data_IF_946157476270
#
_entry.id   IF_946157476270
#
_cell.length_a   1.000
_cell.length_b   1.000
_cell.length_c   1.000
_cell.angle_alpha   90.00
_cell.angle_beta   90.00
_cell.angle_gamma   90.00
#
_symmetry.space_group_name_H-M   'P 1'
#
loop_
_entity.id
_entity.type
_entity.pdbx_description
1 polymer ?
#
# COMPACT_ATOMS: atom_id res chain seq x y z
N UNK A 1 -19.96 17.31 -7.71
CA UNK A 1 -19.30 18.41 -7.42
C UNK A 1 -18.89 19.25 -6.29
N UNK A 2 -18.27 18.96 -5.27
CA UNK A 2 -18.53 19.43 -3.81
C UNK A 2 -17.50 19.90 -3.30
N UNK A 3 -15.79 19.81 -4.42
CA UNK A 3 -14.63 20.43 -3.73
C UNK A 3 -14.69 21.50 -4.69
N UNK A 4 -15.02 21.57 -5.69
CA UNK A 4 -14.20 22.80 -6.45
C UNK A 4 -15.18 24.20 -6.31
N UNK A 5 -16.02 24.13 -5.41
CA UNK A 5 -16.82 25.55 -5.04
C UNK A 5 -15.70 26.00 -3.57
N UNK A 6 -14.85 25.81 -3.05
CA UNK A 6 -14.66 26.39 -1.80
C UNK A 6 -13.28 27.28 -2.14
N UNK A 7 -12.25 26.77 -3.01
CA UNK A 7 -11.27 27.58 -3.62
C UNK A 7 -11.00 29.07 -4.54
N UNK A 8 -12.60 29.13 -4.99
CA UNK A 8 -12.14 30.01 -6.13
C UNK A 8 -11.92 31.19 -5.34
N UNK A 9 -13.09 32.44 -4.29
CA UNK A 9 -13.39 33.05 -3.66
C UNK A 9 -11.89 34.32 -3.83
N UNK A 10 -11.05 33.96 -3.20
CA UNK A 10 -9.74 34.72 -2.93
C UNK A 10 -9.21 34.73 -3.89
N UNK A 11 -8.84 33.68 -4.94
CA UNK A 11 -7.59 34.36 -6.23
C UNK A 11 -8.74 34.90 -7.06
N UNK A 12 -10.06 34.80 -7.18
CA UNK A 12 -10.88 35.67 -8.27
C UNK A 12 -10.80 37.03 -7.93
N UNK A 13 -11.25 36.94 -6.01
CA UNK A 13 -11.27 38.76 -6.30
C UNK A 13 -9.73 39.43 -6.08
N UNK A 14 -8.92 38.65 -5.80
CA UNK A 14 -7.18 39.32 -5.92
C UNK A 14 -7.26 39.76 -7.09
N UNK A 15 -7.88 38.71 -8.66
CA UNK A 15 -7.59 38.20 -9.76
C UNK A 15 -8.19 39.86 -10.60
N UNK A 16 -9.72 40.07 -10.05
CA UNK A 16 -10.28 40.78 -10.10
C UNK A 16 -9.70 42.49 -9.93
N UNK A 17 -9.28 42.62 -8.62
CA UNK A 17 -8.56 43.90 -8.20
C UNK A 17 -7.16 44.46 -9.27
N UNK A 18 -6.60 43.34 -9.83
CA UNK A 18 -5.38 43.28 -10.42
C UNK A 18 -6.00 43.36 -12.00
N UNK A 19 -6.73 42.86 -12.43
CA UNK A 19 -6.91 42.81 -13.71
C UNK A 19 -7.95 43.74 -14.50
N UNK A 20 -9.14 44.10 -13.47
CA UNK A 20 -10.18 44.98 -13.92
C UNK A 20 -10.80 46.06 -12.81
N UNK A 21 -9.83 46.88 -12.36
CA UNK A 21 -10.07 47.61 -10.99
C UNK A 21 -11.50 48.57 -11.59
N UNK A 22 -11.95 48.74 -12.30
CA UNK A 22 -13.33 49.27 -12.87
C UNK A 22 -14.80 48.64 -12.11
N UNK A 23 -14.23 46.60 -12.01
CA UNK A 23 -15.48 46.18 -11.66
C UNK A 23 -15.55 46.59 -10.18
N UNK A 24 -14.04 46.76 -9.16
CA UNK A 24 -14.15 46.09 -8.10
C UNK A 24 -15.21 46.96 -7.11
N UNK A 25 -15.61 48.58 -7.10
CA UNK A 25 -17.11 49.09 -6.83
C UNK A 25 -18.10 48.15 -6.94
N UNK A 26 -18.47 47.83 -8.21
CA UNK A 26 -19.58 46.72 -7.94
C UNK A 26 -19.49 45.82 -7.16
N UNK A 27 -18.44 44.84 -7.07
CA UNK A 27 -18.23 43.76 -6.86
C UNK A 27 -18.08 43.50 -5.48
N UNK A 28 -17.31 44.76 -4.60
CA UNK A 28 -17.47 45.43 -3.50
C UNK A 28 -18.96 45.67 -2.81
N UNK A 29 -19.58 46.28 -3.94
CA UNK A 29 -21.06 46.19 -3.15
C UNK A 29 -22.30 45.53 -2.99
N UNK A 30 -22.03 44.11 -3.98
CA UNK A 30 -22.92 42.97 -4.24
C UNK A 30 -22.35 42.21 -3.07
N UNK A 31 -21.03 42.10 -2.63
CA UNK A 31 -20.28 41.28 -1.05
C UNK A 31 -21.15 41.93 0.19
N UNK A 32 -21.17 43.24 -0.05
CA UNK A 32 -21.92 43.99 0.96
C UNK A 32 -23.57 43.96 1.19
N UNK A 33 -24.05 43.61 0.35
CA UNK A 33 -25.68 43.11 0.08
C UNK A 33 -25.52 41.88 1.07
N UNK A 34 -24.73 40.71 0.78
CA UNK A 34 -24.65 39.28 1.17
C UNK A 34 -24.41 39.73 2.95
N UNK A 35 -23.65 40.45 3.18
CA UNK A 35 -22.94 40.68 4.62
C UNK A 35 -24.82 41.19 5.23
N UNK A 36 -25.64 42.35 4.30
CA UNK A 36 -26.58 42.72 4.78
C UNK A 36 -27.65 41.60 5.06
N UNK A 37 -27.72 40.96 4.30
CA UNK A 37 -29.07 39.98 4.61
C UNK A 37 -28.39 38.45 3.99
N UNK A 38 -27.82 37.54 4.86
CA UNK A 38 -27.22 36.46 4.18
C UNK A 38 -28.10 34.98 4.17
N UNK A 39 -29.30 35.59 3.75
CA UNK A 39 -30.48 34.40 3.43
C UNK A 39 -30.65 34.40 1.90
N UNK A 40 -29.81 35.30 1.26
CA UNK A 40 -29.71 35.86 -0.11
C UNK A 40 -28.40 35.16 -1.00
N UNK A 41 -27.53 34.53 0.04
CA UNK A 41 -26.21 34.01 -0.63
C UNK A 41 -26.55 32.82 -1.36
N UNK A 42 -26.80 32.34 -2.55
CA UNK A 42 -26.95 31.46 -3.51
C UNK A 42 -26.05 30.01 -3.00
N UNK A 43 -24.69 30.38 -2.52
CA UNK A 43 -23.61 29.32 -2.27
C UNK A 43 -23.64 29.04 -0.95
N UNK A 44 -24.95 28.78 0.33
CA UNK A 44 -24.81 28.88 1.84
C UNK A 44 -24.46 27.76 2.04
N UNK A 45 -22.91 27.13 2.08
CA UNK A 45 -22.96 25.98 2.93
C UNK A 45 -21.92 25.81 4.03
N UNK A 46 -21.75 27.13 5.00
CA UNK A 46 -21.24 26.85 5.82
C UNK A 46 -21.76 27.08 7.05
N UNK A 47 -21.42 27.45 8.55
CA UNK A 47 -22.01 28.18 9.40
C UNK A 47 -22.16 29.68 9.06
N UNK A 48 -23.06 30.84 9.83
CA UNK A 48 -23.15 31.62 9.72
C UNK A 48 -21.90 32.89 9.73
N UNK A 49 -21.07 32.08 10.84
CA UNK A 49 -19.92 32.87 11.23
C UNK A 49 -18.72 32.12 9.75
N UNK A 50 -18.62 30.89 9.58
CA UNK A 50 -18.07 31.35 8.36
C UNK A 50 -18.11 32.01 6.80
N UNK A 51 -19.51 31.52 6.88
CA UNK A 51 -19.94 32.55 5.88
C UNK A 51 -19.49 34.12 5.72
N UNK A 52 -19.61 34.40 6.66
CA UNK A 52 -19.38 36.10 7.20
C UNK A 52 -18.05 36.36 7.25
N UNK A 53 -17.32 35.32 7.72
CA UNK A 53 -15.54 35.36 7.54
C UNK A 53 -15.33 35.47 6.20
N UNK A 54 -16.23 34.52 5.30
CA UNK A 54 -15.55 34.66 3.91
C UNK A 54 -15.94 35.93 3.16
N UNK A 55 -16.80 36.53 3.22
CA UNK A 55 -17.01 37.46 2.58
C UNK A 55 -16.06 38.95 3.28
N UNK A 56 -15.98 38.64 4.43
CA UNK A 56 -15.38 39.86 4.98
C UNK A 56 -13.30 39.35 4.26
N UNK A 57 -13.10 37.93 4.08
CA UNK A 57 -11.91 38.12 3.55
C UNK A 57 -11.96 38.56 2.02
N UNK A 58 -13.11 38.41 0.97
CA UNK A 58 -13.39 38.91 -0.30
C UNK A 58 -13.17 40.50 0.13
N UNK A 59 -14.06 41.11 0.54
CA UNK A 59 -13.68 42.97 0.64
C UNK A 59 -12.47 42.97 0.86
N UNK A 60 -11.63 42.49 2.15
CA UNK A 60 -9.85 42.42 2.48
C UNK A 60 -9.51 42.84 1.10
N UNK A 61 -9.70 41.21 0.19
CA UNK A 61 -8.46 41.44 -0.70
C UNK A 61 -8.87 42.46 -1.68
N UNK A 62 -10.17 43.13 -2.00
CA UNK A 62 -10.92 44.03 -2.93
C UNK A 62 -10.85 45.44 -2.59
N UNK A 63 -10.41 45.35 -1.23
CA UNK A 63 -10.55 47.31 -1.00
C UNK A 63 -9.16 47.32 0.01
N UNK A 64 -9.68 48.44 1.20
CA UNK A 64 -8.99 48.62 2.56
C UNK A 64 -9.01 47.52 3.54
N UNK A 65 -7.77 46.21 3.61
CA UNK A 65 -7.70 45.63 4.89
C UNK A 65 -7.74 46.21 6.36
N UNK A 66 -7.68 47.78 6.49
CA UNK A 66 -7.97 48.53 7.70
C UNK A 66 -9.64 48.10 8.38
N UNK A 67 -10.52 48.16 7.13
CA UNK A 67 -11.50 48.52 7.80
C UNK A 67 -12.20 47.66 8.38
N UNK A 68 -11.75 46.10 7.82
CA UNK A 68 -12.19 44.79 8.17
C UNK A 68 -11.57 43.63 9.34
N UNK A 69 -10.09 44.67 9.57
CA UNK A 69 -9.24 43.91 10.24
C UNK A 69 -9.79 43.22 11.69
N UNK A 70 -10.22 44.08 12.52
CA UNK A 70 -11.17 43.71 13.78
C UNK A 70 -12.12 42.92 13.35
N UNK A 71 -13.15 43.06 12.94
CA UNK A 71 -14.04 41.84 12.70
C UNK A 71 -13.89 40.38 12.08
N UNK A 72 -13.00 40.97 11.14
CA UNK A 72 -12.78 39.34 10.33
C UNK A 72 -11.64 38.78 11.27
N UNK A 73 -10.79 39.34 12.43
CA UNK A 73 -10.44 38.72 13.47
C UNK A 73 -11.57 38.02 14.26
N UNK A 74 -12.50 38.51 14.86
CA UNK A 74 -13.00 38.00 15.54
C UNK A 74 -14.48 37.04 15.10
N UNK A 75 -14.41 36.82 13.55
CA UNK A 75 -15.02 36.33 12.91
C UNK A 75 -14.67 34.76 12.64
N UNK A 76 -13.41 35.32 12.39
CA UNK A 76 -12.45 33.87 12.30
C UNK A 76 -12.53 33.21 13.57
N UNK A 77 -12.18 33.88 14.43
CA UNK A 77 -11.49 33.21 16.09
C UNK A 77 -13.20 32.43 16.19
N UNK A 78 -14.29 33.05 15.76
CA UNK A 78 -15.76 32.46 15.56
C UNK A 78 -16.37 31.37 14.96
N UNK A 79 -15.38 31.07 13.73
CA UNK A 79 -15.84 30.08 13.01
C UNK A 79 -15.56 28.49 13.60
N UNK A 80 -15.99 27.58 12.81
CA UNK A 80 -15.86 26.15 13.50
C UNK A 80 -14.71 26.07 12.80
N UNK A 81 -13.81 24.65 13.23
CA UNK A 81 -12.54 24.53 13.08
C UNK A 81 -12.69 24.07 11.40
N UNK A 82 -13.60 23.38 10.85
CA UNK A 82 -13.88 22.41 9.85
C UNK A 82 -14.42 23.31 8.61
N UNK A 83 -14.95 24.80 8.71
CA UNK A 83 -15.77 25.83 7.98
C UNK A 83 -13.93 26.57 8.35
N UNK A 84 -13.15 26.83 9.35
CA UNK A 84 -11.93 27.76 8.87
C UNK A 84 -11.04 26.63 8.18
N UNK A 85 -10.68 25.73 8.09
CA UNK A 85 -10.30 24.67 6.89
C UNK A 85 -10.33 25.19 5.63
N UNK A 86 -11.62 25.40 5.45
CA UNK A 86 -11.46 25.47 4.11
C UNK A 86 -11.39 26.89 3.47
N UNK A 87 -11.28 27.96 4.28
CA UNK A 87 -10.96 29.39 4.23
C UNK A 87 -9.49 29.49 4.59
N UNK A 88 -8.65 28.09 5.41
CA UNK A 88 -7.21 29.36 5.60
C UNK A 88 -5.92 29.65 4.38
N UNK A 89 -6.19 29.51 3.51
CA UNK A 89 -5.81 29.73 2.01
C UNK A 89 -5.91 30.95 1.58
N UNK A 90 -7.27 31.49 1.51
CA UNK A 90 -7.86 32.28 1.47
C UNK A 90 -7.72 33.73 2.51
N UNK A 91 -8.05 33.27 3.44
CA UNK A 91 -6.88 34.22 4.79
C UNK A 91 -5.21 34.64 4.31
N UNK A 92 -4.46 33.58 3.98
CA UNK A 92 -3.01 33.77 3.97
C UNK A 92 -3.05 35.13 2.81
N UNK A 93 -3.84 35.17 1.57
CA UNK A 93 -3.74 36.09 1.20
C UNK A 93 -4.00 37.28 1.11
N UNK A 94 -4.58 37.70 2.65
CA UNK A 94 -4.40 39.28 3.28
C UNK A 94 -2.96 39.47 3.66
N UNK A 95 -1.80 38.56 3.63
CA UNK A 95 -0.78 39.21 3.94
C UNK A 95 0.00 38.54 5.45
N UNK A 96 0.91 38.97 5.70
CA UNK A 96 1.82 38.21 6.49
C UNK A 96 1.64 38.17 7.88
N UNK A 97 0.84 39.09 8.53
CA UNK A 97 0.41 39.45 10.22
C UNK A 97 -0.74 38.31 9.87
N UNK A 98 -1.50 37.96 8.70
CA UNK A 98 -2.27 37.12 8.84
C UNK A 98 -2.12 35.93 8.79
N UNK A 99 -1.58 35.52 7.71
CA UNK A 99 -0.23 34.79 7.88
C UNK A 99 0.03 34.20 8.97
N UNK A 100 0.53 34.82 9.50
CA UNK A 100 1.05 33.86 10.73
C UNK A 100 -0.34 33.75 12.16
N UNK A 101 -1.70 34.51 12.02
CA UNK A 101 -2.34 34.18 12.81
C UNK A 101 -3.75 32.72 12.07
N UNK A 102 -3.57 32.70 11.09
CA UNK A 102 -3.67 31.35 10.55
C UNK A 102 -2.97 30.12 10.81
N UNK A 103 -1.79 30.56 11.00
CA UNK A 103 -0.66 29.09 10.81
C UNK A 103 -0.71 29.03 12.34
N UNK A 104 -0.53 29.80 13.24
CA UNK A 104 -0.92 29.23 14.55
C UNK A 104 -2.05 28.74 15.04
N UNK A 105 -3.47 29.29 14.25
CA UNK A 105 -4.83 28.61 14.03
C UNK A 105 -4.57 26.94 13.88
N UNK A 106 -4.12 26.88 12.52
CA UNK A 106 -4.00 25.36 12.12
C UNK A 106 -3.12 24.62 13.01
N UNK A 107 -2.07 24.89 13.37
CA UNK A 107 -1.17 24.22 14.97
C UNK A 107 -1.76 24.24 15.89
N UNK A 108 -2.85 24.99 16.56
CA UNK A 108 -4.04 24.50 17.50
C UNK A 108 -5.09 23.57 17.04
N UNK A 109 -5.80 23.51 15.85
CA UNK A 109 -6.56 22.44 15.27
C UNK A 109 -5.45 21.41 15.16
N UNK A 110 -4.58 21.20 14.43
CA UNK A 110 -3.85 20.08 14.30
C UNK A 110 -3.13 19.27 15.81
N UNK A 111 -3.06 20.21 16.90
CA UNK A 111 -2.82 19.65 17.97
C UNK A 111 -3.91 18.71 19.17
N UNK A 112 -4.90 19.61 18.37
CA UNK A 112 -6.12 19.10 18.77
C UNK A 112 -6.56 17.23 18.60
N UNK A 113 -5.88 17.08 17.60
CA UNK A 113 -5.63 15.36 17.54
C UNK A 113 -7.17 15.09 16.55
N UNK A 114 -8.12 15.33 16.51
CA UNK A 114 -9.23 14.90 16.04
C UNK A 114 -8.98 14.56 14.74
N UNK A 115 -9.15 13.54 13.87
CA UNK A 115 -9.49 13.27 12.47
C UNK A 115 -10.17 13.47 12.12
N UNK A 116 -11.12 13.73 10.60
CA UNK A 116 -9.49 14.47 9.94
C UNK A 116 -9.09 15.89 10.17
N UNK A 117 -9.76 16.38 10.54
CA UNK A 117 -9.79 17.79 10.84
C UNK A 117 -7.91 17.91 11.10
N UNK A 118 -7.35 17.53 11.68
CA UNK A 118 -5.73 17.61 12.60
C UNK A 118 -5.08 17.71 11.29
N UNK A 119 -5.45 16.34 10.48
CA UNK A 119 -4.22 15.78 9.19
C UNK A 119 -4.48 17.23 8.15
N UNK A 120 -5.55 17.58 7.24
CA UNK A 120 -5.90 19.05 6.70
C UNK A 120 -5.08 20.14 7.30
N UNK A 121 -4.99 19.88 9.02
CA UNK A 121 -4.71 21.34 9.49
C UNK A 121 -3.19 21.48 8.94
N UNK A 122 -2.32 20.52 9.73
CA UNK A 122 -0.76 20.28 9.56
C UNK A 122 -0.15 20.39 8.29
N UNK A 123 -1.02 19.43 6.90
CA UNK A 123 -0.73 20.18 5.54
C UNK A 123 -0.58 21.50 5.12
N UNK A 124 -2.02 21.86 5.60
CA UNK A 124 -2.09 23.47 5.27
C UNK A 124 -0.81 24.33 5.64
N UNK A 125 -0.32 23.51 7.16
CA UNK A 125 0.39 25.10 8.09
C UNK A 125 1.95 24.52 7.01
N UNK A 126 2.34 23.24 6.47
CA UNK A 126 3.27 22.49 5.63
C UNK A 126 3.90 23.45 4.18
N UNK A 127 2.54 23.31 3.67
CA UNK A 127 2.10 24.71 2.61
C UNK A 127 2.39 25.99 2.41
N UNK A 128 2.23 26.98 3.96
CA UNK A 128 2.72 27.72 4.01
C UNK A 128 4.36 27.76 3.77
N UNK A 129 4.94 27.18 3.93
CA UNK A 129 6.03 26.99 3.87
C UNK A 129 7.55 27.41 4.85
N UNK A 130 8.44 27.27 4.45
CA UNK A 130 9.62 28.15 5.33
C UNK A 130 9.71 28.46 6.95
N UNK A 131 9.01 29.48 6.44
CA UNK A 131 8.44 30.58 7.32
C UNK A 131 7.73 30.24 8.95
N UNK A 132 6.73 29.32 8.25
CA UNK A 132 6.19 28.78 9.45
C UNK A 132 6.43 27.26 10.32
N UNK A 133 7.69 26.70 9.30
CA UNK A 133 8.40 25.16 10.04
C UNK A 133 8.70 25.53 11.60
N UNK A 134 8.88 26.72 12.16
CA UNK A 134 8.90 26.67 13.51
C UNK A 134 8.09 26.14 14.52
N UNK A 135 6.78 26.49 13.83
CA UNK A 135 5.08 26.10 14.39
C UNK A 135 4.54 25.02 13.82
N UNK A 136 5.57 24.41 13.23
CA UNK A 136 5.14 23.01 12.85
C UNK A 136 5.63 21.81 13.05
N UNK A 137 7.35 22.03 13.68
CA UNK A 137 7.42 21.18 13.91
C UNK A 137 7.16 20.73 15.44
N UNK A 138 6.94 21.14 15.91
CA UNK A 138 6.54 20.92 17.54
C UNK A 138 4.96 20.16 17.13
N UNK A 139 4.01 20.43 16.42
CA UNK A 139 2.66 19.89 16.22
C UNK A 139 3.37 18.60 15.61
N UNK A 140 4.05 18.14 14.40
CA UNK A 140 4.62 16.81 14.13
C UNK A 140 5.03 15.93 15.11
N UNK A 141 6.05 16.73 15.63
CA UNK A 141 6.80 15.77 17.11
C UNK A 141 5.66 15.09 17.56
N UNK A 142 4.74 15.98 18.56
CA UNK A 142 3.74 15.69 18.88
C UNK A 142 2.60 14.81 18.48
N UNK A 143 2.74 14.83 17.20
CA UNK A 143 1.80 13.60 16.42
C UNK A 143 2.60 12.51 16.75
N UNK A 144 3.97 12.07 15.81
CA UNK A 144 4.37 11.27 16.64
C UNK A 144 4.72 10.03 17.61
N UNK A 145 4.68 11.29 18.94
CA UNK A 145 5.08 11.42 20.62
C UNK A 145 3.95 10.73 20.47
N UNK A 146 2.67 10.92 20.44
CA UNK A 146 1.21 10.52 20.60
C UNK A 146 1.29 8.68 20.10
N UNK A 147 1.88 8.54 19.11
CA UNK A 147 2.32 7.41 18.58
C UNK A 147 1.58 6.78 17.05
N UNK A 148 1.37 8.14 16.26
CA UNK A 148 0.73 7.91 14.89
C UNK A 148 2.07 8.56 13.97
N UNK A 149 2.53 7.70 13.29
CA UNK A 149 3.40 7.25 12.59
C UNK A 149 3.06 8.50 11.40
N UNK A 150 4.46 9.34 10.91
CA UNK A 150 4.41 10.44 9.59
C UNK A 150 5.60 9.99 8.99
N UNK A 151 5.01 8.70 8.29
CA UNK A 151 6.60 7.71 7.18
C UNK A 151 5.79 8.36 5.87
N UNK A 152 4.66 8.76 5.39
CA UNK A 152 3.97 10.02 4.19
C UNK A 152 4.87 10.50 4.13
N UNK A 153 5.34 11.65 5.01
CA UNK A 153 5.68 12.66 4.85
C UNK A 153 7.08 12.83 3.96
N UNK A 154 7.77 12.11 4.11
CA UNK A 154 9.12 12.07 3.67
C UNK A 154 8.87 11.36 2.20
N UNK A 155 9.75 12.41 1.19
CA UNK A 155 9.81 12.19 -0.40
C UNK A 155 8.50 12.55 -0.57
N UNK A 156 7.49 13.10 0.04
CA UNK A 156 6.32 13.88 -0.41
C UNK A 156 6.59 15.20 -1.09
N UNK A 157 5.43 15.64 -2.37
CA UNK A 157 5.71 16.62 -3.02
C UNK A 157 5.54 17.63 -1.76
N UNK A 158 5.07 17.96 -0.82
CA UNK A 158 4.72 18.66 -0.17
C UNK A 158 5.55 19.36 0.44
N UNK A 159 6.84 18.11 0.77
CA UNK A 159 7.82 18.38 1.43
C UNK A 159 8.84 19.14 1.09
N UNK A 160 9.15 18.24 -0.58
CA UNK A 160 9.92 19.07 -1.30
C UNK A 160 10.01 20.61 -1.82
N UNK A 161 8.32 20.44 -1.81
CA UNK A 161 8.30 21.97 -2.43
C UNK A 161 8.51 23.28 -1.54
N UNK A 162 8.33 22.70 -0.08
CA UNK A 162 8.44 23.72 1.42
C UNK A 162 9.96 23.39 1.54
N UNK A 163 10.76 23.06 1.37
CA UNK A 163 12.09 22.68 1.93
C UNK A 163 12.12 21.80 3.43
N UNK A 164 10.69 21.11 3.20
CA UNK A 164 10.91 20.41 4.73
C UNK A 164 11.43 19.03 5.07
N UNK A 165 12.43 18.29 3.87
CA UNK A 165 12.83 17.34 3.60
C UNK A 165 13.13 16.70 5.22
N UNK A 166 14.39 17.19 5.74
CA UNK A 166 14.82 17.00 6.23
C UNK A 166 14.17 16.72 8.01
N UNK A 167 13.48 17.76 8.01
CA UNK A 167 12.43 17.57 9.07
C UNK A 167 11.78 16.54 9.14
N UNK A 168 10.90 15.99 7.79
CA UNK A 168 10.29 14.71 7.24
C UNK A 168 11.36 13.52 7.52
N UNK A 169 12.59 13.63 6.97
CA UNK A 169 13.36 12.34 7.01
C UNK A 169 13.77 11.96 8.49
N UNK A 170 13.70 13.34 9.62
CA UNK A 170 13.83 12.91 10.82
C UNK A 170 12.76 12.24 11.77
N UNK A 171 11.34 13.18 11.42
CA UNK A 171 10.09 12.40 11.64
C UNK A 171 9.61 11.23 11.12
N UNK A 172 10.24 10.87 10.29
CA UNK A 172 10.15 9.42 9.30
C UNK A 172 10.81 8.13 10.07
N UNK A 173 12.29 8.73 10.45
CA UNK A 173 13.07 7.85 11.55
C UNK A 173 12.40 7.29 13.01
N UNK A 174 12.36 8.59 13.32
CA UNK A 174 11.10 8.52 15.04
C UNK A 174 10.12 7.83 14.81
N UNK A 175 9.33 7.61 13.40
CA UNK A 175 7.94 6.48 12.98
C UNK A 175 8.29 5.48 12.68
N UNK A 176 9.82 4.79 12.53
CA UNK A 176 9.79 3.39 12.37
C UNK A 176 9.31 2.45 13.28
N UNK A 177 9.70 2.81 14.20
CA UNK A 177 9.11 1.95 15.80
C UNK A 177 7.25 1.85 16.10
N UNK A 178 7.23 2.93 15.41
CA UNK A 178 5.46 2.77 15.36
C UNK A 178 4.71 2.37 14.59
N UNK A 179 5.07 2.21 13.47
CA UNK A 179 4.28 1.59 12.18
C UNK A 179 5.84 0.58 11.62
N UNK A 180 5.70 -0.01 11.81
CA UNK A 180 6.95 -0.70 10.94
C UNK A 180 6.39 -1.75 9.59
N UNK A 181 5.30 -2.06 9.66
CA UNK A 181 4.34 -2.50 8.91
C UNK A 181 4.58 -1.52 7.14
N UNK A 182 4.20 -0.35 7.59
CA UNK A 182 4.05 0.62 6.65
C UNK A 182 5.31 1.18 5.93
N UNK A 183 6.05 1.06 7.55
CA UNK A 183 7.34 2.29 7.19
C UNK A 183 8.28 1.27 6.84
N UNK A 184 8.66 -0.24 6.54
CA UNK A 184 9.31 -0.86 6.04
C UNK A 184 9.01 -1.90 4.79
N UNK A 185 7.64 -1.83 4.59
CA UNK A 185 7.26 -2.40 3.65
C UNK A 185 6.08 -1.85 2.06
N UNK A 186 7.19 -1.62 1.14
CA UNK A 186 6.49 -1.72 -0.01
C UNK A 186 7.44 -2.45 -0.98
N UNK A 187 7.39 -3.53 -1.79
CA UNK A 187 7.85 -4.14 -2.65
C UNK A 187 7.71 -3.79 -4.12
N UNK A 188 6.09 -3.33 -3.89
CA UNK A 188 5.68 -2.99 -5.57
C UNK A 188 6.72 -1.72 -6.03
N UNK A 189 7.26 -0.68 -5.13
CA UNK A 189 8.20 -0.06 -5.87
C UNK A 189 9.49 0.50 -5.11
N UNK A 190 10.47 -0.65 -5.19
CA UNK A 190 12.18 -0.20 -4.09
C UNK A 190 12.29 1.34 -4.56
N UNK A 191 11.47 2.12 -5.18
CA UNK A 191 11.85 3.68 -4.91
C UNK A 191 10.62 4.23 -4.06
N UNK A 192 9.62 3.62 -3.58
CA UNK A 192 8.80 4.69 -2.45
C UNK A 192 8.67 4.16 -1.37
N UNK A 193 9.43 3.07 -0.58
CA UNK A 193 9.85 2.24 0.75
C UNK A 193 10.45 3.90 1.65
N UNK A 194 9.97 3.59 3.11
CA UNK A 194 10.49 5.05 3.67
C UNK A 194 11.91 4.68 4.36
N UNK A 195 12.37 3.69 4.19
CA UNK A 195 13.61 3.88 4.50
C UNK A 195 14.85 4.28 3.19
N UNK A 196 14.30 3.74 2.28
CA UNK A 196 15.20 4.31 0.34
C UNK A 196 14.55 5.75 0.98
N UNK A 197 13.09 5.95 1.05
CA UNK A 197 13.07 7.82 1.29
C UNK A 197 13.91 8.35 2.08
N UNK A 198 14.06 8.06 2.97
CA UNK A 198 15.24 8.24 4.47
C UNK A 198 16.96 8.98 3.80
N UNK A 199 16.92 7.52 2.84
CA UNK A 199 18.57 7.30 2.78
C UNK A 199 18.80 8.35 1.89
N UNK A 200 17.93 8.34 0.44
CA UNK A 200 17.90 9.80 -0.09
C UNK A 200 17.65 10.96 0.22
N UNK A 201 17.59 11.59 1.31
CA UNK A 201 17.67 12.83 1.47
C UNK A 201 19.44 12.74 2.27
N UNK A 202 19.57 11.97 2.39
CA UNK A 202 21.08 12.07 2.14
C UNK A 202 22.34 11.27 3.19
N UNK A 203 23.37 10.97 2.91
CA UNK A 203 24.36 10.35 3.56
C UNK A 203 24.31 10.32 4.98
N UNK A 204 24.02 11.63 5.66
CA UNK A 204 24.47 11.74 7.01
C UNK A 204 23.22 11.15 7.73
N UNK A 205 21.98 10.25 7.08
CA UNK A 205 20.92 9.72 7.36
C UNK A 205 21.63 8.37 8.01
N UNK A 206 22.76 7.51 7.34
CA UNK A 206 22.52 6.27 7.33
C UNK A 206 23.11 5.82 8.36
N UNK A 207 23.60 6.58 9.09
CA UNK A 207 23.99 5.91 10.67
C UNK A 207 22.63 6.30 11.52
N UNK A 208 22.13 7.26 11.91
CA UNK A 208 20.71 7.37 12.18
C UNK A 208 19.72 6.13 11.40
N UNK A 209 19.64 5.81 10.49
CA UNK A 209 19.05 4.96 10.05
C UNK A 209 19.09 3.42 10.42
N UNK A 210 20.25 3.00 10.68
CA UNK A 210 20.76 2.02 10.80
C UNK A 210 21.17 1.69 12.52
N UNK A 211 20.85 2.36 13.21
CA UNK A 211 20.53 2.69 14.70
C UNK A 211 19.04 2.47 15.33
N UNK A 212 18.46 3.23 13.71
CA UNK A 212 17.09 2.73 14.48
C UNK A 212 16.21 1.97 13.83
N UNK A 213 16.65 1.24 12.72
CA UNK A 213 16.72 0.01 12.58
C UNK A 213 16.76 -1.23 13.62
N UNK A 214 18.24 -1.33 14.30
CA UNK A 214 18.23 -1.84 14.94
C UNK A 214 17.87 -1.95 16.12
N UNK A 215 17.36 -0.73 16.74
CA UNK A 215 16.54 -0.52 17.88
C UNK A 215 14.95 -0.78 17.53
N UNK A 216 14.52 -1.17 16.40
CA UNK A 216 13.33 -1.35 16.06
C UNK A 216 13.19 -3.35 15.79
N UNK A 217 14.77 -3.35 15.41
CA UNK A 217 14.22 -5.05 15.52
C UNK A 217 14.81 -5.70 16.61
N UNK A 218 15.38 -5.03 18.03
CA UNK A 218 15.90 -5.13 19.07
C UNK A 218 14.07 -5.05 20.37
N UNK A 219 12.96 -4.31 19.76
CA UNK A 219 12.22 -3.97 20.23
C UNK A 219 10.82 -5.11 20.76
N UNK A 220 11.22 -5.47 21.96
CA UNK A 220 10.71 -6.94 22.10
C UNK A 220 8.56 -5.95 22.29
N UNK A 221 8.51 -5.27 22.48
CA UNK A 221 7.13 -4.79 22.50
C UNK A 221 6.17 -5.05 20.79
N UNK A 222 7.43 -5.19 19.84
CA UNK A 222 6.88 -5.26 18.33
C UNK A 222 6.43 -6.54 18.08
N UNK A 223 5.66 -6.86 17.38
CA UNK A 223 5.45 -8.72 16.51
C UNK A 223 6.99 -9.12 15.88
N UNK A 224 7.22 -10.44 16.34
CA UNK A 224 8.17 -11.06 15.61
C UNK A 224 8.47 -10.43 14.16
N UNK A 225 7.39 -10.52 13.57
CA UNK A 225 7.35 -9.89 11.76
C UNK A 225 7.81 -8.58 11.89
N UNK A 226 7.69 -7.47 12.66
CA UNK A 226 7.66 -5.93 12.29
C UNK A 226 9.30 -5.88 13.22
N UNK A 227 9.72 -6.93 13.38
CA UNK A 227 11.40 -7.28 13.92
C UNK A 227 11.71 -7.32 12.94
N UNK A 228 11.67 -8.62 12.32
CA UNK A 228 12.29 -9.27 11.06
C UNK A 228 12.41 -8.01 9.80
N UNK A 229 11.19 -7.43 9.68
CA UNK A 229 10.66 -6.32 8.83
C UNK A 229 11.96 -5.47 8.90
N UNK A 230 12.36 -4.93 10.10
CA UNK A 230 13.46 -3.95 10.29
C UNK A 230 14.90 -4.79 9.95
N UNK A 231 14.81 -6.18 10.16
CA UNK A 231 16.31 -7.00 10.09
C UNK A 231 16.80 -6.75 8.74
N UNK A 232 15.55 -7.72 8.13
CA UNK A 232 15.93 -7.65 6.43
C UNK A 232 16.29 -6.10 5.48
N UNK A 233 15.94 -4.76 6.10
CA UNK A 233 16.27 -3.46 5.55
C UNK A 233 17.47 -2.94 6.27
N UNK A 234 18.18 -3.78 7.10
CA UNK A 234 19.62 -3.46 7.27
C UNK A 234 20.37 -4.01 6.21
N UNK A 235 20.13 -4.95 5.56
CA UNK A 235 21.29 -5.42 4.21
C UNK A 235 21.02 -4.84 3.68
N UNK A 236 20.29 -3.70 3.67
CA UNK A 236 20.67 -2.73 2.28
C UNK A 236 21.55 -1.13 2.82
N UNK A 237 21.41 -1.25 4.38
CA UNK A 237 22.07 -0.49 5.22
C UNK A 237 23.33 -0.51 5.49
N UNK A 238 23.82 -2.02 6.00
CA UNK A 238 24.84 -2.42 6.84
C UNK A 238 24.55 -3.77 6.87
N UNK A 239 25.27 -4.40 5.97
CA UNK A 239 25.67 -5.74 5.93
C UNK A 239 25.97 -7.13 7.45
N UNK A 240 27.19 -6.30 8.04
CA UNK A 240 27.49 -6.36 9.07
C UNK A 240 26.64 -6.50 10.66
N UNK A 241 25.78 -5.54 10.29
CA UNK A 241 24.53 -4.71 11.29
C UNK A 241 23.48 -6.36 10.90
N UNK A 242 22.77 -6.63 9.66
CA UNK A 242 22.05 -7.14 9.30
C UNK A 242 22.45 -8.63 10.01
N UNK A 243 23.42 -9.40 9.89
CA UNK A 243 24.60 -10.51 9.95
C UNK A 243 23.99 -10.26 12.02
N UNK A 244 24.44 -9.96 12.54
CA UNK A 244 24.72 -9.68 13.89
C UNK A 244 23.06 -9.29 14.58
N UNK A 245 22.35 -8.88 13.76
CA UNK A 245 20.60 -8.30 14.55
C UNK A 245 20.16 -9.47 13.31
N UNK A 246 20.45 -10.21 12.81
CA UNK A 246 19.99 -11.71 12.37
C UNK A 246 20.11 -12.94 13.71
N UNK A 247 21.34 -12.82 13.77
CA UNK A 247 21.84 -13.88 14.62
C UNK A 247 20.80 -14.13 16.27
N UNK A 248 20.94 -12.78 16.56
CA UNK A 248 20.61 -12.33 17.85
C UNK A 248 18.90 -12.55 17.79
N UNK A 249 18.19 -12.18 16.95
CA UNK A 249 16.61 -13.05 17.00
C UNK A 249 16.51 -14.50 16.60
N UNK A 250 17.49 -14.92 16.33
CA UNK A 250 17.69 -16.86 16.13
C UNK A 250 17.88 -16.98 17.20
N UNK A 251 19.00 -16.64 18.01
CA UNK A 251 19.11 -17.03 19.36
C UNK A 251 18.48 -16.78 20.57
N UNK A 252 17.00 -15.53 20.33
CA UNK A 252 16.38 -15.63 20.92
C UNK A 252 15.45 -16.27 20.80
N UNK A 253 15.21 -17.58 19.72
CA UNK A 253 14.10 -17.95 19.31
C UNK A 253 13.18 -17.72 18.15
N UNK A 254 12.83 -16.42 17.96
CA UNK A 254 12.95 -15.99 16.95
C UNK A 254 12.95 -16.14 15.56
N UNK A 255 12.02 -17.07 14.79
CA UNK A 255 12.34 -17.70 13.77
C UNK A 255 11.94 -16.72 12.71
N UNK A 256 13.10 -16.70 11.50
CA UNK A 256 12.98 -15.76 10.55
C UNK A 256 11.83 -16.16 9.78
N UNK A 257 10.99 -15.55 9.43
CA UNK A 257 9.80 -15.82 8.63
C UNK A 257 9.87 -15.74 6.98
N UNK A 258 11.03 -15.69 6.55
CA UNK A 258 11.43 -15.38 5.11
C UNK A 258 12.30 -16.44 4.76
N UNK A 259 13.05 -17.38 6.53
CA UNK A 259 14.01 -18.69 5.74
C UNK A 259 13.06 -19.95 5.41
N UNK A 260 11.69 -19.93 5.42
CA UNK A 260 11.10 -20.52 4.93
C UNK A 260 10.94 -22.14 5.84
N UNK A 261 10.03 -23.35 5.68
CA UNK A 261 10.12 -24.52 5.80
C UNK A 261 10.79 -25.41 5.09
N UNK A 262 11.98 -26.20 5.49
CA UNK A 262 12.71 -26.70 4.60
C UNK A 262 11.95 -27.63 4.19
N UNK A 263 11.99 -27.73 2.57
CA UNK A 263 11.24 -28.88 1.67
C UNK A 263 11.62 -30.57 2.54
N UNK A 264 10.12 -31.19 2.57
CA UNK A 264 10.28 -32.41 3.33
C UNK A 264 11.02 -33.51 2.48
N UNK A 265 11.87 -33.74 3.70
CA UNK A 265 12.76 -35.24 2.67
C UNK A 265 12.65 -35.78 2.65
N UNK A 266 12.51 -36.73 0.90
CA UNK A 266 11.68 -37.45 0.45
C UNK A 266 12.88 -37.92 -0.39
N UNK A 267 12.64 -39.32 0.17
CA UNK A 267 13.55 -40.88 -0.66
C UNK A 267 13.58 -40.53 -2.29
N UNK A 268 14.63 -41.14 -2.94
CA UNK A 268 14.60 -41.08 -3.92
C UNK A 268 13.56 -41.84 -4.77
N UNK A 269 13.27 -43.06 -4.55
CA UNK A 269 11.94 -44.13 -4.44
C UNK A 269 10.34 -43.25 -4.57
N UNK A 270 10.12 -42.38 -3.72
CA UNK A 270 9.22 -41.64 -4.03
C UNK A 270 9.12 -40.72 -4.49
N UNK A 271 10.31 -39.74 -4.67
CA UNK A 271 9.78 -38.54 -5.75
C UNK A 271 10.08 -39.33 -7.44
N UNK A 272 10.92 -40.21 -7.54
CA UNK A 272 10.11 -40.89 -8.60
C UNK A 272 8.98 -41.44 -9.20
N UNK A 273 8.28 -41.96 -7.84
CA UNK A 273 6.67 -41.94 -7.95
C UNK A 273 5.93 -41.07 -8.21
N UNK A 274 6.32 -40.37 -7.48
CA UNK A 274 5.59 -38.27 -7.86
C UNK A 274 5.52 -37.96 -9.25
N UNK A 275 6.91 -37.92 -9.36
CA UNK A 275 7.00 -38.03 -11.02
C UNK A 275 6.33 -38.53 -12.31
N UNK A 276 6.15 -40.05 -12.04
CA UNK A 276 5.57 -41.05 -12.72
C UNK A 276 4.60 -40.32 -12.95
N UNK A 277 3.41 -39.97 -11.77
CA UNK A 277 2.22 -39.70 -11.71
C UNK A 277 1.69 -38.49 -11.77
N UNK A 278 2.70 -37.61 -11.63
CA UNK A 278 2.43 -35.96 -12.56
C UNK A 278 2.50 -36.62 -14.00
N UNK A 279 3.60 -37.13 -14.34
CA UNK A 279 3.16 -37.28 -16.42
C UNK A 279 2.28 -37.81 -16.41
N UNK A 280 1.68 -39.42 -15.74
CA UNK A 280 0.25 -39.77 -16.37
C UNK A 280 -1.17 -38.54 -15.88
N UNK A 281 -0.90 -38.01 -14.66
CA UNK A 281 -2.13 -37.16 -14.41
C UNK A 281 -1.96 -35.90 -15.75
N UNK A 282 -0.97 -35.08 -16.46
CA UNK A 282 -1.01 -34.64 -17.46
C UNK A 282 -1.58 -35.50 -18.88
N UNK A 283 -1.12 -36.43 -19.04
CA UNK A 283 -1.48 -37.55 -19.93
C UNK A 283 -2.61 -37.77 -20.05
N UNK A 284 -3.41 -37.47 -18.77
CA UNK A 284 -4.99 -37.74 -18.61
C UNK A 284 -6.12 -36.87 -18.97
N UNK A 285 -5.21 -35.34 -18.79
CA UNK A 285 -6.12 -34.50 -18.86
C UNK A 285 -6.13 -33.69 -20.23
N UNK A 286 -4.22 -34.20 -20.81
CA UNK A 286 -4.53 -33.35 -22.38
C UNK A 286 -5.19 -34.39 -23.32
N UNK A 287 -5.48 -35.87 -22.78
CA UNK A 287 -6.47 -36.55 -24.00
C UNK A 287 -7.78 -36.31 -23.68
N UNK A 288 -8.23 -36.33 -22.53
CA UNK A 288 -9.96 -35.10 -22.05
C UNK A 288 -10.33 -33.75 -22.49
N UNK A 289 -9.01 -33.25 -22.76
CA UNK A 289 -9.64 -32.13 -23.25
C UNK A 289 -9.29 -32.35 -24.95
N UNK A 290 -8.29 -33.11 -25.67
CA UNK A 290 -8.35 -33.49 -26.93
C UNK A 290 -9.46 -34.40 -27.32
N UNK A 291 -10.55 -34.79 -26.62
CA UNK A 291 -11.68 -35.98 -26.94
C UNK A 291 -12.97 -35.23 -26.61
N UNK A 292 -12.99 -34.88 -25.55
CA UNK A 292 -14.40 -34.35 -24.63
C UNK A 292 -14.26 -32.27 -24.73
N UNK A 293 -13.46 -32.01 -24.45
CA UNK A 293 -13.59 -30.56 -24.61
C UNK A 293 -12.48 -29.69 -25.80
N UNK A 294 -12.81 -30.13 -27.31
CA UNK A 294 -11.42 -29.83 -28.46
C UNK A 294 -11.88 -28.25 -28.48
N UNK A 295 -13.33 -27.88 -27.99
CA UNK A 295 -13.17 -26.18 -28.44
C UNK A 295 -12.22 -25.71 -27.35
N UNK A 296 -12.09 -26.10 -25.96
CA UNK A 296 -11.73 -25.35 -24.94
C UNK A 296 -9.79 -25.05 -25.46
N UNK A 297 -9.19 -23.78 -25.50
CA UNK A 297 -8.33 -23.33 -25.98
C UNK A 297 -7.66 -23.58 -24.97
N UNK A 298 -6.56 -24.47 -24.63
CA UNK A 298 -5.31 -24.36 -23.86
C UNK A 298 -3.88 -24.68 -24.24
N UNK A 299 -3.04 -23.53 -23.78
CA UNK A 299 -1.62 -23.64 -24.51
C UNK A 299 -0.69 -24.02 -23.57
N UNK A 300 0.26 -25.19 -23.81
CA UNK A 300 1.47 -25.46 -22.87
C UNK A 300 2.32 -25.63 -24.18
N UNK A 301 3.52 -24.44 -22.46
CA UNK A 301 4.70 -24.48 -22.73
C UNK A 301 5.61 -25.71 -23.04
N UNK A 302 6.87 -25.71 -23.68
CA UNK A 302 7.55 -26.90 -23.87
C UNK A 302 7.89 -27.37 -22.71
N UNK A 303 8.42 -28.03 -21.55
CA UNK A 303 9.06 -28.71 -21.00
C UNK A 303 10.52 -27.78 -20.39
N UNK A 304 10.43 -27.59 -18.98
CA UNK A 304 11.91 -26.34 -19.24
C UNK A 304 12.68 -27.63 -18.14
N UNK A 305 13.78 -27.54 -18.48
CA UNK A 305 15.18 -28.29 -18.60
C UNK A 305 15.72 -28.28 -17.18
N UNK A 306 16.08 -28.72 -16.80
CA UNK A 306 17.13 -28.96 -15.28
C UNK A 306 17.60 -27.58 -14.88
N UNK A 307 18.73 -26.94 -16.00
CA UNK A 307 18.68 -26.03 -15.28
C UNK A 307 18.01 -24.84 -15.14
N UNK A 308 17.34 -24.83 -16.25
CA UNK A 308 15.61 -23.88 -15.81
C UNK A 308 15.61 -24.01 -14.65
N UNK A 309 15.12 -24.65 -13.89
CA UNK A 309 14.21 -25.70 -12.63
C UNK A 309 15.55 -24.89 -11.72
N UNK A 310 16.70 -25.40 -11.89
CA UNK A 310 17.55 -24.92 -10.56
C UNK A 310 17.62 -23.69 -10.97
N UNK A 311 17.72 -22.91 -11.38
CA UNK A 311 17.79 -21.31 -11.33
C UNK A 311 16.65 -20.94 -10.91
N UNK A 312 15.49 -21.06 -11.15
CA UNK A 312 14.28 -21.10 -10.41
C UNK A 312 14.23 -20.79 -9.19
N UNK A 313 14.74 -21.51 -8.39
CA UNK A 313 15.19 -22.86 -7.30
C UNK A 313 15.89 -21.55 -6.78
N UNK A 314 16.80 -21.22 -7.13
CA UNK A 314 18.08 -20.46 -6.60
C UNK A 314 17.82 -18.64 -6.62
N UNK A 315 16.72 -18.27 -7.64
CA UNK A 315 16.19 -16.98 -7.22
C UNK A 315 14.84 -17.28 -6.39
N UNK A 316 14.50 -18.23 -6.52
CA UNK A 316 13.60 -18.18 -5.20
C UNK A 316 14.03 -18.17 -3.91
N UNK A 317 15.32 -18.72 -3.52
CA UNK A 317 15.95 -19.14 -2.21
C UNK A 317 15.27 -20.31 -1.72
N UNK A 318 14.03 -21.15 -2.22
CA UNK A 318 13.72 -22.52 -2.04
C UNK A 318 13.63 -23.48 -2.88
N UNK A 319 13.77 -24.52 -2.74
CA UNK A 319 13.48 -25.93 -3.56
C UNK A 319 11.74 -25.94 -3.98
N UNK A 320 11.67 -26.28 -5.24
CA UNK A 320 10.22 -26.70 -5.49
C UNK A 320 9.86 -28.02 -5.25
N UNK A 321 8.64 -27.91 -4.98
CA UNK A 321 8.24 -29.55 -4.32
C UNK A 321 8.05 -30.37 -5.65
N UNK A 322 8.71 -31.81 -5.33
CA UNK A 322 8.63 -32.41 -6.46
C UNK A 322 7.83 -32.48 -7.60
N UNK A 323 6.22 -32.23 -7.23
CA UNK A 323 5.52 -32.77 -7.94
C UNK A 323 5.37 -31.45 -8.96
N UNK A 324 5.56 -30.01 -8.39
CA UNK A 324 5.33 -29.01 -9.46
C UNK A 324 6.77 -28.84 -9.82
N UNK A 325 8.05 -29.13 -9.85
CA UNK A 325 9.09 -29.20 -10.67
C UNK A 325 8.89 -30.06 -11.66
N UNK A 326 8.09 -31.85 -11.17
CA UNK A 326 7.89 -32.56 -12.78
C UNK A 326 6.82 -31.69 -13.21
N UNK A 327 5.90 -30.89 -13.17
CA UNK A 327 5.27 -30.00 -14.18
C UNK A 327 5.89 -29.42 -15.04
N UNK A 328 6.64 -28.67 -14.16
CA UNK A 328 7.43 -27.59 -14.97
C UNK A 328 7.99 -28.45 -16.05
N UNK A 329 8.82 -29.55 -15.76
CA UNK A 329 9.41 -30.36 -16.72
C UNK A 329 9.08 -30.84 -17.88
N UNK A 330 7.27 -31.03 -17.85
CA UNK A 330 6.61 -31.05 -19.00
C UNK A 330 6.23 -29.70 -19.56
N UNK A 331 5.85 -29.02 -18.76
CA UNK A 331 5.21 -27.67 -19.03
C UNK A 331 5.41 -26.42 -18.61
N UNK A 332 6.41 -25.45 -18.92
CA UNK A 332 7.28 -24.26 -18.18
C UNK A 332 6.22 -23.30 -18.35
N UNK A 333 4.43 -23.31 -18.70
CA UNK A 333 3.87 -22.39 -18.49
C UNK A 333 2.49 -23.07 -18.78
N UNK A 334 1.37 -23.12 -18.47
CA UNK A 334 0.12 -23.36 -18.70
C UNK A 334 -0.69 -21.94 -18.91
N UNK A 335 -1.22 -22.01 -20.26
CA UNK A 335 -2.45 -21.08 -20.40
C UNK A 335 -3.60 -21.21 -20.59
N UNK A 336 -4.63 -20.40 -20.33
CA UNK A 336 -6.17 -20.42 -20.92
C UNK A 336 -6.35 -19.35 -21.03
N UNK A 337 -7.65 -18.85 -21.72
CA UNK A 337 -8.63 -17.95 -21.71
C UNK A 337 -10.02 -18.70 -21.30
N UNK A 338 -10.04 -18.02 -19.63
CA UNK A 338 -11.37 -18.74 -19.23
C UNK A 338 -11.31 -19.02 -17.78
N UNK A 339 -12.23 -19.45 -17.10
CA UNK A 339 -11.87 -20.38 -15.66
C UNK A 339 -12.25 -21.50 -15.95
N UNK A 340 -10.86 -22.46 -15.78
CA UNK A 340 -11.13 -24.09 -15.10
C UNK A 340 -11.24 -23.72 -13.55
N UNK A 341 -12.74 -24.43 -13.21
CA UNK A 341 -12.77 -24.31 -11.76
C UNK A 341 -11.62 -25.80 -11.17
N UNK A 342 -10.44 -25.43 -10.56
CA UNK A 342 -10.08 -26.58 -9.52
C UNK A 342 -8.63 -26.99 -10.41
N UNK A 343 -8.41 -26.52 -11.75
CA UNK A 343 -7.28 -26.42 -12.67
C UNK A 343 -6.16 -25.23 -12.63
N UNK A 344 -5.16 -24.94 -11.78
CA UNK A 344 -4.64 -23.73 -11.98
C UNK A 344 -3.84 -23.10 -12.98
N UNK A 345 -4.22 -22.55 -13.93
CA UNK A 345 -2.91 -21.77 -14.97
C UNK A 345 -1.84 -21.33 -14.44
N UNK A 346 -0.42 -21.30 -15.02
CA UNK A 346 0.90 -20.96 -14.63
C UNK A 346 1.21 -20.18 -15.44
N UNK A 347 2.34 -18.65 -15.13
CA UNK A 347 2.84 -18.53 -15.92
C UNK A 347 4.30 -19.08 -16.57
N UNK A 348 4.83 -18.37 -17.38
CA UNK A 348 6.07 -19.18 -17.52
C UNK A 348 6.93 -19.14 -16.70
N UNK A 349 8.17 -20.25 -16.25
CA UNK A 349 9.26 -20.63 -15.29
C UNK A 349 10.03 -19.24 -15.29
N UNK A 350 10.30 -19.13 -16.34
CA UNK A 350 11.26 -17.37 -15.94
C UNK A 350 10.47 -16.17 -15.95
N UNK A 351 9.39 -16.52 -15.32
CA UNK A 351 8.19 -14.89 -14.59
C UNK A 351 8.21 -15.17 -13.08
N UNK A 352 8.17 -16.62 -12.70
CA UNK A 352 7.49 -16.73 -11.49
C UNK A 352 8.33 -15.88 -10.65
N UNK A 353 9.50 -16.04 -10.69
CA UNK A 353 10.77 -15.58 -9.53
C UNK A 353 10.49 -13.91 -9.44
N UNK A 354 9.95 -13.58 -10.50
CA UNK A 354 9.78 -11.46 -10.56
C UNK A 354 8.49 -11.70 -10.12
N UNK A 355 7.52 -12.41 -10.42
CA UNK A 355 6.19 -12.09 -9.89
C UNK A 355 5.73 -12.51 -8.18
N UNK A 356 6.76 -13.07 -7.84
CA UNK A 356 6.67 -13.23 -6.51
C UNK A 356 6.67 -11.79 -5.90
N UNK A 357 7.53 -10.68 -6.72
CA UNK A 357 7.27 -9.29 -5.89
C UNK A 357 6.11 -8.60 -6.43
N UNK A 358 5.02 -9.27 -7.11
CA UNK A 358 3.95 -8.87 -7.57
C UNK A 358 2.90 -8.77 -6.41
N UNK A 359 3.62 -9.55 -5.23
CA UNK A 359 2.88 -9.79 -4.13
C UNK A 359 1.48 -8.55 -3.60
N UNK A 360 0.30 -8.50 -3.59
CA UNK A 360 -0.67 -7.60 -2.53
C UNK A 360 -0.06 -7.01 -1.67
N UNK A 361 -0.51 -6.25 -1.24
CA UNK A 361 -0.63 -5.37 0.38
C UNK A 361 -1.49 -6.09 1.42
N UNK A 362 -1.15 -7.70 1.28
CA UNK A 362 -1.87 -8.11 2.65
C UNK A 362 -1.74 -7.64 3.96
N UNK A 363 -2.49 -7.12 4.72
CA UNK A 363 -2.65 -6.99 5.80
C UNK A 363 -2.26 -8.53 6.73
N UNK A 364 -0.59 -7.86 8.18
CA UNK A 364 -0.12 -8.70 9.05
C UNK A 364 -1.89 -8.76 9.93
N UNK A 365 -1.96 -9.98 10.22
CA UNK A 365 -3.33 -10.20 11.23
C UNK A 365 -4.91 -10.67 10.58
N UNK A 366 -4.86 -10.66 9.40
CA UNK A 366 -5.76 -10.96 8.64
C UNK A 366 -6.30 -12.64 8.95
N UNK A 367 -7.24 -12.74 8.94
CA UNK A 367 -7.60 -14.07 9.53
C UNK A 367 -6.80 -15.57 9.28
N UNK A 368 -6.69 -15.64 10.66
CA UNK A 368 -6.34 -17.29 10.36
C UNK A 368 -6.67 -18.42 10.28
N UNK A 369 -6.15 -18.79 8.86
CA UNK A 369 -6.24 -20.24 8.77
C UNK A 369 -5.39 -21.21 9.38
N UNK A 370 -5.45 -22.18 9.72
CA UNK A 370 -4.36 -23.14 9.96
C UNK A 370 -3.60 -23.67 9.46
N UNK A 371 -3.46 -23.35 7.81
CA UNK A 371 -3.08 -24.01 6.68
C UNK A 371 -2.01 -22.73 6.29
N UNK A 372 -2.15 -22.14 6.71
CA UNK A 372 -1.86 -20.44 5.82
C UNK A 372 -1.13 -19.70 6.76
N UNK A 373 -0.04 -19.30 6.79
CA UNK A 373 0.30 -18.15 7.78
C UNK A 373 -0.37 -16.38 7.24
N UNK A 374 -0.74 -16.12 8.25
CA UNK A 374 -1.26 -15.05 8.05
C UNK A 374 -0.66 -13.51 9.17
N UNK A 375 0.71 -14.05 9.68
CA UNK A 375 1.15 -13.39 10.75
C UNK A 375 2.40 -12.28 10.12
N UNK A 376 3.22 -12.48 8.76
CA UNK A 376 3.76 -11.76 8.10
C UNK A 376 3.01 -10.69 6.90
N UNK A 377 2.15 -11.03 6.39
CA UNK A 377 1.25 -10.35 5.56
C UNK A 377 1.60 -11.63 3.98
N UNK A 378 2.04 -10.74 3.01
CA UNK A 378 2.92 -11.49 1.98
C UNK A 378 4.31 -12.30 2.49
N UNK A 379 4.24 -13.20 2.19
CA UNK A 379 5.55 -13.91 2.27
C UNK A 379 6.30 -14.05 1.14
N UNK A 380 7.78 -14.29 1.36
CA UNK A 380 8.64 -14.93 0.09
C UNK A 380 8.87 -15.92 -0.33
N UNK A 381 7.97 -17.13 0.83
CA UNK A 381 7.25 -18.59 -0.04
C UNK A 381 6.52 -18.76 -0.34
N UNK A 382 5.85 -17.63 -1.01
CA UNK A 382 4.62 -17.61 -1.65
C UNK A 382 4.77 -17.35 -3.31
N UNK A 383 4.40 -18.30 -4.20
CA UNK A 383 4.91 -17.90 -5.36
C UNK A 383 3.65 -17.67 -6.07
N UNK A 384 3.36 -16.97 -6.90
CA UNK A 384 2.25 -16.26 -7.63
C UNK A 384 2.43 -17.60 -8.88
N UNK A 385 1.66 -18.26 -9.13
CA UNK A 385 1.64 -18.80 -10.94
C UNK A 385 0.17 -18.06 -11.40
N UNK A 386 -0.81 -17.74 -11.11
CA UNK A 386 -1.24 -17.05 -11.89
C UNK A 386 -2.31 -15.70 -11.31
N UNK A 387 -2.54 -14.78 -12.22
CA UNK A 387 -3.28 -13.40 -11.29
C UNK A 387 -4.12 -12.97 -12.36
N UNK A 388 -5.29 -13.23 -12.33
CA UNK A 388 -6.55 -12.91 -12.62
C UNK A 388 -7.69 -11.99 -11.86
N UNK A 389 -7.81 -10.28 -12.50
CA UNK A 389 -9.10 -9.57 -12.08
C UNK A 389 -9.11 -9.45 -10.25
N UNK A 390 -7.37 -9.97 -9.70
CA UNK A 390 -7.68 -9.42 -8.24
C UNK A 390 -7.48 -10.53 -7.68
N UNK A 391 -7.46 -11.86 -8.12
CA UNK A 391 -7.23 -13.47 -7.80
C UNK A 391 -6.14 -14.12 -7.74
N UNK A 392 -5.95 -14.26 -6.98
CA UNK A 392 -3.97 -14.80 -6.84
C UNK A 392 -4.06 -16.29 -7.02
N UNK A 393 -3.67 -17.38 -7.61
CA UNK A 393 -2.89 -18.42 -7.42
C UNK A 393 -1.79 -18.67 -7.01
N UNK A 394 -1.64 -19.22 -6.07
CA UNK A 394 -0.71 -19.47 -5.21
C UNK A 394 0.68 -20.16 -5.05
N UNK A 395 1.77 -20.76 -5.00
CA UNK A 395 2.25 -22.09 -4.82
C UNK A 395 2.67 -21.79 -3.20
N UNK A 396 2.31 -21.91 -1.83
CA UNK A 396 3.17 -21.84 -1.07
C UNK A 396 3.71 -22.78 -0.38
N UNK A 397 5.50 -22.13 -0.62
CA UNK A 397 6.69 -23.03 -0.03
C UNK A 397 6.72 -22.52 1.26
N UNK A 398 5.38 -21.83 2.38
CA UNK A 398 5.93 -21.12 3.46
C UNK A 398 4.59 -21.56 3.74
N UNK A 399 3.62 -22.73 3.90
CA UNK A 399 2.73 -23.30 5.04
C UNK A 399 2.70 -22.49 6.55
N UNK A 400 1.80 -22.54 6.98
CA UNK A 400 1.53 -22.76 8.54
C UNK A 400 1.44 -23.97 8.94
N UNK A 401 1.99 -24.69 10.46
CA UNK A 401 2.18 -25.80 10.95
C UNK A 401 1.14 -26.82 10.34
N UNK A 402 -0.10 -26.47 10.25
CA UNK A 402 -1.01 -27.40 9.44
C UNK A 402 -1.24 -27.99 8.42
N UNK A 403 -0.75 -27.05 7.41
CA UNK A 403 -0.24 -26.73 6.11
C UNK A 403 0.60 -27.96 5.54
N UNK A 404 1.08 -27.94 4.11
CA UNK A 404 1.92 -28.87 3.43
C UNK A 404 2.36 -27.57 2.47
N UNK A 405 3.62 -27.88 2.38
CA UNK A 405 5.09 -27.48 1.85
C UNK A 405 4.37 -27.91 0.50
N UNK A 406 3.86 -26.57 -0.51
CA UNK A 406 3.44 -26.93 -2.21
C UNK A 406 1.96 -26.88 -2.34
N UNK A 407 1.34 -26.82 -1.15
CA UNK A 407 0.20 -26.43 -1.19
C UNK A 407 0.08 -25.03 -2.19
N UNK A 408 -1.59 -25.65 -2.88
CA UNK A 408 -2.34 -24.18 -3.98
C UNK A 408 -3.07 -23.64 -2.91
N UNK A 409 -2.80 -22.42 -2.96
CA UNK A 409 -3.92 -21.60 -2.09
C UNK A 409 -4.32 -20.47 -3.19
N UNK A 410 -5.63 -20.51 -2.90
CA UNK A 410 -5.96 -18.68 -4.04
C UNK A 410 -6.52 -17.53 -2.63
N UNK A 411 -5.85 -16.49 -3.39
CA UNK A 411 -5.91 -15.50 -2.55
C UNK A 411 -7.03 -14.35 -3.50
N UNK A 412 -8.50 -14.40 -3.23
CA UNK A 412 -9.29 -13.80 -3.32
C UNK A 412 -9.33 -12.58 -2.83
N UNK A 413 -10.25 -11.31 -3.65
CA UNK A 413 -10.59 -9.90 -3.09
C UNK A 413 -11.49 -10.12 -2.46
N UNK A 414 -12.46 -10.96 -2.78
CA UNK A 414 -13.83 -10.77 -1.93
C UNK A 414 -14.00 -12.25 -0.74
N UNK A 415 -13.27 -12.79 -0.39
CA UNK A 415 -12.77 -13.91 0.60
C UNK A 415 -11.22 -14.52 0.92
N UNK A 416 -11.37 -14.98 2.08
CA UNK A 416 -10.61 -15.24 2.82
C UNK A 416 -9.50 -16.15 1.95
N UNK A 417 -8.10 -16.21 1.78
CA UNK A 417 -7.37 -17.07 1.31
C UNK A 417 -7.79 -18.72 1.69
N UNK A 418 -8.03 -19.50 0.66
CA UNK A 418 -8.21 -21.04 0.74
C UNK A 418 -7.40 -22.13 0.29
N UNK A 419 -6.87 -23.28 0.85
CA UNK A 419 -5.95 -23.95 0.04
C UNK A 419 -7.24 -25.26 -1.07
N UNK A 420 -6.84 -24.33 -2.45
CA UNK A 420 -7.57 -25.35 -3.20
C UNK A 420 -6.72 -26.81 -3.34
N UNK A 421 -5.51 -27.32 -2.85
CA UNK A 421 -5.16 -28.25 -3.49
C UNK A 421 -3.70 -28.45 -2.14
N UNK A 422 -3.60 -29.73 -1.57
CA UNK A 422 -2.80 -29.97 -0.59
C UNK A 422 -1.35 -30.20 -1.44
N UNK A 423 -1.47 -30.45 -2.48
CA UNK A 423 0.04 -30.09 -3.36
C UNK A 423 -0.42 -29.99 -4.91
N UNK A 424 0.39 -29.69 -5.96
CA UNK A 424 0.16 -29.62 -7.35
C UNK A 424 -0.13 -30.94 -7.92
N UNK A 425 -0.05 -31.84 -7.41
CA UNK A 425 -0.06 -33.78 -8.32
C UNK A 425 -1.42 -33.94 -7.66
N UNK A 426 -2.19 -33.27 -6.58
CA UNK A 426 -3.40 -33.45 -5.91
C UNK A 426 -4.58 -32.61 -6.80
N UNK A 427 -4.05 -31.71 -7.00
CA UNK A 427 -4.84 -30.71 -7.81
C UNK A 427 -5.10 -31.24 -9.52
N UNK A 428 -3.80 -31.67 -10.01
CA UNK A 428 -3.73 -32.77 -11.47
C UNK A 428 -4.75 -33.82 -11.35
N UNK A 429 -4.58 -34.38 -10.69
CA UNK A 429 -5.00 -35.76 -10.19
C UNK A 429 -6.94 -35.38 -9.98
N UNK A 430 -7.17 -34.71 -8.97
CA UNK A 430 -8.65 -34.53 -9.01
C UNK A 430 -8.85 -34.10 -10.38
N UNK A 431 -8.10 -32.87 -11.25
CA UNK A 431 -8.73 -32.43 -12.66
C UNK A 431 -8.94 -33.24 -13.26
N UNK A 432 -8.18 -34.34 -13.69
CA UNK A 432 -7.94 -35.48 -14.25
C UNK A 432 -9.41 -36.48 -14.49
N UNK A 433 -9.37 -37.11 -12.66
CA UNK A 433 -10.62 -37.52 -12.08
C UNK A 433 -11.92 -36.81 -12.79
N UNK A 434 -12.09 -35.29 -12.35
CA UNK A 434 -13.08 -34.41 -12.98
C UNK A 434 -13.73 -34.56 -14.22
N UNK A 435 -12.43 -34.53 -15.20
CA UNK A 435 -12.45 -34.21 -16.00
C UNK A 435 -13.11 -36.05 -17.26
N UNK A 436 -12.66 -36.99 -16.35
CA UNK A 436 -12.79 -38.16 -16.90
C UNK A 436 -14.19 -38.73 -16.47
N UNK A 437 -15.00 -38.64 -15.44
CA UNK A 437 -15.70 -38.68 -15.12
C UNK A 437 -16.97 -37.59 -15.47
N UNK A 438 -16.61 -36.46 -16.31
CA UNK A 438 -17.55 -35.82 -17.56
C UNK A 438 -18.18 -34.73 -16.02
N UNK A 439 -17.85 -34.34 -15.21
CA UNK A 439 -18.22 -33.36 -14.61
C UNK A 439 -17.55 -31.63 -14.80
N UNK A 440 -17.13 -31.30 -15.91
CA UNK A 440 -16.83 -30.03 -16.44
C UNK A 440 -17.90 -29.74 -17.72
N UNK A 441 -18.48 -29.06 -17.66
CA UNK A 441 -19.08 -28.57 -19.16
C UNK A 441 -18.51 -27.21 -19.42
N UNK A 442 -19.23 -27.29 -21.14
CA UNK A 442 -18.35 -26.25 -21.46
C UNK A 442 -19.03 -24.87 -21.84
N UNK A 443 -18.78 -23.69 -21.80
CA UNK A 443 -19.87 -22.65 -22.23
C UNK A 443 -19.64 -22.78 -23.41
N UNK A 444 -21.02 -21.76 -23.96
CA UNK A 444 -21.09 -21.06 -25.32
C UNK A 444 -19.99 -20.76 -26.25
N UNK A 445 -19.31 -19.76 -25.10
CA UNK A 445 -18.05 -19.35 -25.79
C UNK A 445 -17.14 -20.18 -26.46
N UNK A 446 -17.26 -21.83 -25.69
CA UNK A 446 -15.98 -22.43 -25.77
C UNK A 446 -14.64 -22.21 -24.95
N UNK A 447 -14.61 -21.31 -24.05
CA UNK A 447 -13.56 -20.65 -23.38
C UNK A 447 -13.39 -21.22 -21.99
N UNK A 448 -14.73 -21.30 -21.51
CA UNK A 448 -14.77 -21.37 -20.16
C UNK A 448 -15.54 -23.06 -19.78
N UNK A 449 -14.74 -23.78 -18.97
CA UNK A 449 -15.06 -25.20 -18.23
C UNK A 449 -15.45 -25.13 -16.62
N UNK A 450 -16.65 -24.81 -16.77
CA UNK A 450 -17.28 -25.09 -15.20
C UNK A 450 -17.28 -26.53 -14.55
N UNK A 451 -16.59 -26.67 -13.40
CA UNK A 451 -16.95 -27.59 -12.40
C UNK A 451 -18.48 -27.88 -11.90
N UNK A 452 -19.24 -28.75 -12.08
CA UNK A 452 -20.43 -29.06 -11.83
C UNK A 452 -20.13 -29.69 -10.61
N UNK A 453 -20.58 -28.94 -9.34
CA UNK A 453 -20.78 -29.65 -8.00
C UNK A 453 -21.19 -31.11 -7.91
#
# INVERSE_FOLDING_TARGET
MSHAAAHGRGPVARALAELAPGEVPSAVAAVRRFLADPRRDPCRTSSAAGDAARHHIVLGLLGDPRQDRSRLDVLVAATEDADFLALAEDYVLLGSDRARTAAERLAAIARAGAMPGASVAWRQLLALGPAFHPLLRPVLNGIVDAGTPLHDLVGSPAARASGFEDDAAALALRSLPLGPAFAIRRRHHREDDVVTRILACGEHYRQPTLLALTATAQNTALSDCARWHAVHRLAEVDADAFERTAAALLAAGVADPTAGPLPPELGEAEADAIRERVARAWHRIREQLRTRYPDFVIRFGPGASAAEIAALESELGFALPVDFAASLALHRAVEYDGLVLGLCPHHDIGELAERRTDGMDWEEGSQQVPEIRGDYGWRPGWVPLHVADSDWDVLDLDPAPAGRYGQVIRISHDSWPGVQAPSWLAMLERVADDMESGRYTIEDDGRTLWRND
#
